data_IF_755637658840
#
_entry.id   IF_755637658840
#
_cell.length_a   1.000
_cell.length_b   1.000
_cell.length_c   1.000
_cell.angle_alpha   90.00
_cell.angle_beta   90.00
_cell.angle_gamma   90.00
#
_symmetry.space_group_name_H-M   'P 1'
#
loop_
_entity.id
_entity.type
_entity.pdbx_description
1 polymer ?
#
# COMPACT_ATOMS: atom_id res chain seq x y z
N UNK A 1 -13.52 7.83 -13.78
CA UNK A 1 -14.45 7.75 -12.88
C UNK A 1 -14.00 6.41 -12.43
N UNK A 2 -13.43 6.39 -10.92
CA UNK A 2 -12.71 5.77 -10.07
C UNK A 2 -13.84 4.46 -9.47
N UNK A 3 -14.11 3.41 -9.62
CA UNK A 3 -14.75 2.94 -9.28
C UNK A 3 -14.24 2.73 -7.79
N UNK A 4 -14.53 3.32 -6.66
CA UNK A 4 -14.19 2.51 -5.49
C UNK A 4 -14.93 1.16 -5.06
N UNK A 5 -14.17 -0.31 -4.92
CA UNK A 5 -14.83 -1.25 -4.38
C UNK A 5 -15.49 -1.21 -3.27
N UNK A 6 -15.29 -0.37 -2.46
CA UNK A 6 -15.90 -0.17 -1.16
C UNK A 6 -17.44 -0.25 -1.43
N UNK A 7 -17.92 0.25 -2.83
CA UNK A 7 -19.64 0.62 -2.18
C UNK A 7 -21.05 -0.42 -2.58
N UNK A 8 -19.96 -1.93 -2.53
CA UNK A 8 -20.71 -2.89 -2.64
C UNK A 8 -20.38 -3.79 -1.07
N UNK A 9 -19.65 -3.94 -0.23
CA UNK A 9 -18.70 -4.23 0.78
C UNK A 9 -19.97 -4.29 1.90
N UNK A 10 -20.75 -3.34 2.28
CA UNK A 10 -22.03 -3.03 3.18
C UNK A 10 -23.62 -4.29 3.02
N UNK A 11 -22.88 -4.96 2.06
CA UNK A 11 -24.15 -5.82 1.76
C UNK A 11 -23.68 -7.71 2.09
N UNK A 12 -22.13 -7.88 1.80
CA UNK A 12 -21.77 -9.23 2.13
C UNK A 12 -21.08 -9.44 2.67
N UNK A 13 -20.52 -9.79 3.64
CA UNK A 13 -19.33 -9.93 4.79
C UNK A 13 -18.81 -11.10 4.13
N UNK A 14 -17.87 -11.53 3.93
CA UNK A 14 -16.82 -12.61 3.35
C UNK A 14 -15.23 -12.31 2.53
N UNK A 15 -14.11 -12.70 3.10
CA UNK A 15 -12.89 -12.52 2.14
C UNK A 15 -12.96 -12.78 0.53
N UNK A 16 -11.88 -12.92 0.35
CA UNK A 16 -11.24 -13.08 -1.27
C UNK A 16 -12.40 -13.78 -2.35
N UNK A 17 -13.26 -14.39 -2.07
CA UNK A 17 -14.33 -15.07 -3.32
C UNK A 17 -14.68 -13.49 -3.36
N UNK A 18 -14.97 -12.29 -2.34
CA UNK A 18 -15.74 -11.14 -2.81
C UNK A 18 -14.76 -10.21 -3.90
N UNK A 19 -13.65 -10.02 -3.96
CA UNK A 19 -13.16 -9.15 -5.00
C UNK A 19 -13.30 -9.85 -6.11
N UNK A 20 -13.14 -11.27 -6.12
CA UNK A 20 -13.86 -12.03 -7.22
C UNK A 20 -15.22 -11.70 -8.35
N UNK A 21 -16.26 -11.52 -7.11
CA UNK A 21 -17.43 -10.95 -7.79
C UNK A 21 -17.26 -9.55 -8.27
N UNK A 22 -16.59 -8.34 -7.73
CA UNK A 22 -16.26 -7.19 -7.89
C UNK A 22 -15.25 -6.98 -9.12
N UNK A 23 -14.75 -7.92 -9.67
CA UNK A 23 -13.71 -7.95 -10.84
C UNK A 23 -14.97 -8.61 -11.76
N UNK A 24 -15.58 -9.51 -11.72
CA UNK A 24 -16.30 -10.08 -12.60
C UNK A 24 -17.43 -8.89 -12.64
N UNK A 25 -18.54 -8.05 -11.53
CA UNK A 25 -19.36 -7.25 -11.62
C UNK A 25 -18.92 -6.01 -12.61
N UNK A 26 -17.35 -5.10 -12.25
CA UNK A 26 -17.23 -4.41 -12.97
C UNK A 26 -16.84 -4.65 -14.72
N UNK A 27 -16.05 -6.08 -14.87
CA UNK A 27 -16.20 -6.21 -16.15
C UNK A 27 -17.53 -6.41 -16.60
N UNK A 28 -18.16 -7.26 -16.08
CA UNK A 28 -19.95 -7.17 -16.51
C UNK A 28 -20.63 -5.89 -16.86
N UNK A 29 -20.34 -4.70 -16.37
CA UNK A 29 -21.06 -3.19 -16.07
C UNK A 29 -20.34 -2.78 -16.86
N UNK A 30 -18.93 -2.81 -17.19
CA UNK A 30 -17.96 -1.97 -18.49
C UNK A 30 -18.27 -2.97 -19.98
N UNK A 31 -18.80 -4.14 -19.83
CA UNK A 31 -19.13 -4.72 -21.00
C UNK A 31 -20.41 -5.22 -21.31
N UNK A 32 -21.52 -4.08 -21.21
CA UNK A 32 -22.40 -4.33 -22.14
C UNK A 32 -22.59 -3.40 -23.40
N UNK A 33 -21.98 -4.22 -24.62
CA UNK A 33 -22.20 -4.03 -26.06
C UNK A 33 -23.98 -4.17 -25.83
N UNK A 34 -24.33 -3.67 -26.84
CA UNK A 34 -25.94 -3.88 -27.44
C UNK A 34 -25.75 -5.34 -27.46
N UNK A 35 -27.12 -5.95 -27.16
CA UNK A 35 -27.62 -7.10 -27.56
C UNK A 35 -27.31 -7.49 -29.00
N UNK A 36 -26.31 -7.61 -29.66
CA UNK A 36 -26.06 -8.02 -31.12
C UNK A 36 -26.10 -9.65 -30.98
N UNK A 37 -27.58 -10.01 -31.74
CA UNK A 37 -27.78 -10.99 -31.79
C UNK A 37 -26.56 -11.74 -33.30
N UNK A 38 -25.57 -12.35 -32.70
CA UNK A 38 -24.29 -12.85 -34.07
C UNK A 38 -23.81 -13.66 -33.21
N UNK A 39 -23.02 -14.44 -33.79
CA UNK A 39 -21.54 -15.67 -33.60
C UNK A 39 -20.89 -14.98 -32.04
N UNK A 40 -20.41 -15.88 -31.58
CA UNK A 40 -20.11 -15.88 -29.88
C UNK A 40 -18.71 -14.85 -30.29
N UNK A 41 -18.66 -13.97 -29.47
CA UNK A 41 -17.56 -12.95 -30.04
C UNK A 41 -16.01 -13.58 -29.10
N UNK A 42 -14.99 -13.47 -29.66
CA UNK A 42 -13.63 -14.46 -28.75
C UNK A 42 -13.77 -14.02 -27.57
N UNK A 43 -13.33 -14.61 -26.53
CA UNK A 43 -13.49 -14.41 -25.05
C UNK A 43 -12.55 -13.39 -25.10
N UNK A 44 -12.70 -12.21 -24.30
CA UNK A 44 -12.09 -11.16 -24.08
C UNK A 44 -10.35 -11.71 -23.21
N UNK A 45 -9.67 -11.28 -23.73
CA UNK A 45 -8.17 -11.09 -23.20
C UNK A 45 -8.00 -10.08 -21.74
N UNK A 46 -7.67 -10.93 -20.87
CA UNK A 46 -7.46 -10.68 -19.47
C UNK A 46 -6.04 -10.50 -19.01
N UNK A 47 -5.18 -9.59 -18.96
CA UNK A 47 -3.54 -9.59 -18.55
C UNK A 47 -2.80 -9.74 -17.18
N UNK A 48 -2.36 -10.55 -16.71
CA UNK A 48 -1.61 -10.11 -15.75
C UNK A 48 -0.40 -9.21 -15.96
N UNK A 49 -0.12 -8.08 -15.52
CA UNK A 49 1.22 -7.46 -16.36
C UNK A 49 2.25 -7.36 -15.94
N UNK A 50 1.95 -7.47 -14.15
CA UNK A 50 4.04 -7.48 -13.52
C UNK A 50 3.72 -8.86 -12.83
N UNK A 51 2.95 -10.16 -13.19
CA UNK A 51 3.16 -11.00 -12.74
C UNK A 51 3.28 -12.02 -13.54
N UNK A 52 3.86 -13.68 -13.38
CA UNK A 52 3.66 -14.88 -13.34
C UNK A 52 2.72 -15.72 -13.41
N UNK A 53 2.17 -15.87 -12.07
CA UNK A 53 1.65 -16.79 -11.14
C UNK A 53 -0.01 -15.91 -11.65
N UNK A 54 -0.49 -16.97 -12.26
CA UNK A 54 -1.93 -17.01 -12.56
C UNK A 54 -3.34 -17.67 -11.91
N UNK A 55 -2.46 -18.79 -11.06
CA UNK A 55 -3.39 -20.36 -10.99
C UNK A 55 -4.34 -19.38 -9.92
N UNK A 56 -4.61 -18.16 -9.42
CA UNK A 56 -5.55 -17.95 -8.60
C UNK A 56 -6.85 -17.39 -9.51
N UNK A 57 -6.62 -16.37 -10.80
CA UNK A 57 -7.21 -15.58 -11.58
C UNK A 57 -8.05 -16.83 -12.65
N UNK A 58 -6.88 -17.77 -13.43
CA UNK A 58 -7.61 -18.55 -14.16
C UNK A 58 -8.78 -19.71 -13.51
N UNK A 59 -8.51 -20.39 -12.82
CA UNK A 59 -9.68 -21.13 -12.28
C UNK A 59 -11.34 -19.73 -12.13
N UNK A 60 -11.33 -18.73 -11.54
CA UNK A 60 -12.11 -17.70 -11.97
C UNK A 60 -12.56 -16.83 -12.99
N UNK A 61 -11.83 -16.55 -14.06
CA UNK A 61 -11.99 -16.33 -15.27
C UNK A 61 -12.24 -17.11 -16.55
N UNK A 62 -11.90 -18.17 -16.17
CA UNK A 62 -11.60 -19.56 -17.44
C UNK A 62 -12.62 -19.66 -18.42
N UNK A 63 -13.96 -19.47 -17.59
CA UNK A 63 -15.64 -18.99 -18.45
C UNK A 63 -16.35 -17.85 -19.25
N UNK A 64 -15.23 -16.78 -18.63
CA UNK A 64 -15.44 -15.02 -19.29
C UNK A 64 -14.34 -14.48 -19.90
N UNK A 65 -13.38 -15.15 -19.63
CA UNK A 65 -11.80 -14.16 -20.27
C UNK A 65 -11.05 -15.43 -20.47
N UNK A 66 -10.19 -15.13 -21.69
CA UNK A 66 -8.94 -15.65 -21.80
C UNK A 66 -7.53 -14.75 -20.73
N UNK A 67 -7.19 -15.49 -19.68
CA UNK A 67 -6.12 -14.96 -18.83
C UNK A 67 -4.34 -15.41 -19.40
N UNK A 68 -3.87 -14.08 -19.58
CA UNK A 68 -2.52 -14.42 -19.98
C UNK A 68 -1.44 -13.49 -19.09
N UNK A 69 -0.32 -14.07 -18.73
CA UNK A 69 0.87 -12.90 -18.09
C UNK A 69 1.32 -12.55 -18.72
N UNK A 70 2.33 -11.33 -18.74
CA UNK A 70 3.74 -11.03 -19.12
C UNK A 70 4.68 -11.01 -18.70
N UNK A 71 4.96 -10.63 -17.07
CA UNK A 71 5.70 -10.69 -16.14
C UNK A 71 6.64 -9.33 -16.14
N UNK A 72 6.25 -8.15 -16.99
CA UNK A 72 6.67 -7.43 -17.53
C UNK A 72 7.37 -6.06 -16.49
N UNK A 73 8.11 -6.10 -15.96
CA UNK A 73 8.49 -4.80 -15.08
C UNK A 73 8.71 -3.23 -15.64
N UNK A 74 7.99 -3.42 -16.88
CA UNK A 74 7.94 -1.81 -17.54
C UNK A 74 7.15 -2.37 -18.85
N UNK A 75 6.42 -1.26 -19.59
CA UNK A 75 4.97 -1.13 -20.55
C UNK A 75 6.05 -1.44 -21.86
N UNK A 76 7.51 -1.36 -22.02
CA UNK A 76 8.05 -1.69 -23.33
C UNK A 76 7.98 -3.28 -23.50
N UNK A 77 8.03 -4.12 -21.97
CA UNK A 77 7.95 -5.32 -21.92
C UNK A 77 7.03 -6.04 -22.31
N UNK A 78 5.55 -5.45 -22.24
CA UNK A 78 4.36 -5.98 -22.97
C UNK A 78 4.27 -5.75 -24.08
N UNK A 79 4.02 -7.41 -24.63
CA UNK A 79 3.68 -8.08 -26.09
C UNK A 79 2.61 -6.84 -26.64
N UNK A 80 2.99 -6.85 -27.94
CA UNK A 80 2.24 -6.25 -28.39
C UNK A 80 0.32 -6.37 -28.83
N UNK A 81 0.42 -8.19 -28.95
CA UNK A 81 -1.17 -8.64 -28.76
C UNK A 81 -1.61 -8.00 -27.46
N UNK A 82 -1.23 -8.04 -26.41
CA UNK A 82 -2.09 -7.37 -25.29
C UNK A 82 -2.18 -5.81 -25.26
N UNK A 83 -0.80 -4.87 -25.48
CA UNK A 83 -1.83 -3.88 -26.01
C UNK A 83 -2.57 -3.38 -26.98
N UNK A 84 -2.72 -4.36 -27.75
CA UNK A 84 -3.69 -4.34 -28.80
C UNK A 84 -5.03 -5.21 -28.60
N UNK A 85 -5.02 -5.80 -27.53
CA UNK A 85 -6.20 -6.48 -27.74
C UNK A 85 -6.58 -6.47 -26.16
N UNK A 86 -5.68 -6.48 -25.10
CA UNK A 86 -6.25 -6.73 -23.65
C UNK A 86 -7.74 -5.72 -23.44
N UNK A 87 -8.58 -6.44 -23.28
CA UNK A 87 -9.67 -5.82 -22.58
C UNK A 87 -9.60 -5.16 -21.13
N UNK A 88 -9.02 -6.21 -20.29
CA UNK A 88 -8.69 -6.04 -18.73
C UNK A 88 -7.44 -5.81 -18.35
N UNK A 89 -6.77 -5.24 -17.33
CA UNK A 89 -5.55 -5.40 -16.86
C UNK A 89 -4.90 -5.52 -15.34
N UNK A 90 -4.64 -6.78 -15.16
CA UNK A 90 -4.48 -7.45 -13.62
C UNK A 90 -2.99 -6.35 -13.04
N UNK A 91 -2.73 -5.96 -12.48
CA UNK A 91 -1.35 -5.87 -11.97
C UNK A 91 -0.76 -5.33 -10.69
N UNK A 92 0.20 -5.60 -9.90
CA UNK A 92 0.80 -5.62 -8.66
C UNK A 92 1.39 -3.98 -8.62
N UNK A 93 2.01 -3.55 -8.02
CA UNK A 93 2.71 -2.54 -7.77
C UNK A 93 4.03 -2.07 -8.65
N UNK A 94 4.13 -2.92 -8.93
CA UNK A 94 6.18 -2.84 -9.22
C UNK A 94 6.07 -2.38 -11.19
N UNK A 95 5.11 -2.69 -11.48
CA UNK A 95 4.86 -1.37 -13.05
C UNK A 95 4.36 -0.82 -12.59
N UNK A 96 4.57 0.69 -13.53
CA UNK A 96 4.08 2.09 -13.25
C UNK A 96 3.07 2.52 -14.81
N UNK A 97 2.42 2.37 -14.87
CA UNK A 97 1.71 3.63 -15.56
C UNK A 97 0.97 4.96 -16.05
N UNK A 98 2.29 5.51 -16.69
CA UNK A 98 1.71 6.74 -17.32
C UNK A 98 0.65 7.08 -18.32
N UNK A 99 -0.04 8.28 -18.66
CA UNK A 99 -0.27 8.28 -20.23
C UNK A 99 0.03 8.19 -20.76
N UNK A 100 1.03 8.27 -21.46
CA UNK A 100 2.04 7.40 -22.51
C UNK A 100 1.79 5.93 -22.77
N UNK A 101 2.00 5.33 -21.85
CA UNK A 101 1.95 4.35 -21.72
C UNK A 101 0.35 3.95 -21.57
N UNK A 102 -0.77 4.06 -20.99
CA UNK A 102 -2.32 4.14 -21.22
C UNK A 102 -2.57 4.18 -22.63
N UNK A 103 -1.88 5.07 -23.15
CA UNK A 103 -2.45 4.99 -24.65
C UNK A 103 -2.01 4.52 -26.04
N UNK A 104 -1.07 3.46 -25.31
CA UNK A 104 -0.38 2.34 -26.23
C UNK A 104 -1.61 1.42 -26.07
N UNK A 105 -2.43 1.25 -24.92
CA UNK A 105 -3.60 0.18 -25.15
C UNK A 105 -4.91 0.62 -25.89
N UNK A 106 -5.37 -0.40 -27.15
CA UNK A 106 -6.00 0.06 -27.66
C UNK A 106 -7.56 -0.11 -27.56
N UNK A 107 -7.22 -1.71 -26.66
CA UNK A 107 -8.77 -2.28 -26.15
C UNK A 107 -8.97 -1.92 -24.77
N UNK A 108 -8.54 -1.48 -23.98
CA UNK A 108 -8.33 -1.78 -22.31
C UNK A 108 -9.20 -0.76 -21.91
N UNK A 109 -10.13 -1.62 -21.17
CA UNK A 109 -11.12 -0.85 -20.78
C UNK A 109 -11.10 -0.86 -18.58
N UNK A 110 -10.80 -1.53 -18.15
CA UNK A 110 -10.41 -1.67 -16.82
C UNK A 110 -9.13 -1.98 -16.39
N UNK A 111 -8.81 -1.63 -15.42
CA UNK A 111 -7.69 -2.28 -14.81
C UNK A 111 -7.19 -2.14 -13.46
N UNK A 112 -7.01 -3.50 -12.32
CA UNK A 112 -7.48 -3.70 -11.31
C UNK A 112 -6.01 -3.41 -10.57
N UNK A 113 -6.11 -3.22 -9.84
CA UNK A 113 -4.69 -3.08 -8.81
C UNK A 113 -4.95 -4.07 -8.07
N UNK A 114 -4.27 -5.21 -7.81
CA UNK A 114 -3.93 -6.12 -6.87
C UNK A 114 -3.14 -5.54 -5.87
N UNK A 115 -4.39 -5.26 -4.57
CA UNK A 115 -3.37 -3.97 -3.99
C UNK A 115 -4.43 -2.97 -3.59
N UNK A 116 -4.37 -2.15 -2.00
CA UNK A 116 -4.72 -1.04 -1.67
C UNK A 116 -4.53 0.26 -2.65
N UNK A 117 -3.00 0.25 -2.65
CA UNK A 117 -2.61 1.67 -3.40
C UNK A 117 -2.74 1.46 -5.29
N UNK A 118 -3.23 2.25 -5.30
CA UNK A 118 -2.96 3.02 -6.68
C UNK A 118 -2.15 3.81 -7.64
N UNK A 119 -1.07 4.35 -6.92
CA UNK A 119 -0.43 5.73 -7.01
C UNK A 119 0.40 5.33 -8.17
N UNK A 120 0.73 4.20 -8.65
CA UNK A 120 1.72 3.67 -9.67
C UNK A 120 0.45 3.60 -11.14
N UNK A 121 -0.49 4.33 -10.78
CA UNK A 121 -1.17 4.26 -12.16
C UNK A 121 -1.96 5.74 -12.44
N UNK A 122 -1.43 6.58 -13.59
CA UNK A 122 -2.20 7.50 -13.75
C UNK A 122 -4.05 7.40 -13.92
N UNK A 123 -4.52 7.74 -12.70
CA UNK A 123 -5.85 7.86 -12.53
C UNK A 123 -6.57 8.56 -13.39
N UNK A 124 -5.79 9.75 -13.80
CA UNK A 124 -6.85 11.05 -14.32
C UNK A 124 -6.77 10.77 -15.64
N UNK A 125 -5.79 10.19 -16.20
CA UNK A 125 -5.35 10.02 -17.73
C UNK A 125 -6.13 8.81 -18.28
N UNK A 126 -6.03 7.97 -17.30
CA UNK A 126 -6.85 6.61 -17.33
C UNK A 126 -8.36 7.08 -17.75
N UNK A 127 -8.86 7.70 -17.08
CA UNK A 127 -10.45 8.26 -16.47
C UNK A 127 -10.75 8.67 -17.93
N UNK A 128 -9.95 10.13 -18.46
CA UNK A 128 -9.84 10.47 -19.73
C UNK A 128 -9.93 9.49 -21.12
N UNK A 129 -9.19 8.42 -21.08
CA UNK A 129 -9.00 7.25 -22.19
C UNK A 129 -10.04 6.43 -22.11
N UNK A 130 -11.24 6.64 -20.48
CA UNK A 130 -12.59 5.73 -20.99
C UNK A 130 -11.61 4.17 -19.80
N UNK A 131 -10.96 4.06 -19.53
CA UNK A 131 -10.24 3.05 -18.86
C UNK A 131 -10.87 3.20 -17.17
N UNK A 132 -11.68 2.36 -16.45
CA UNK A 132 -11.45 2.29 -15.35
C UNK A 132 -10.34 1.75 -14.58
N UNK A 133 -10.05 2.16 -13.46
CA UNK A 133 -9.12 2.11 -12.39
C UNK A 133 -10.08 1.32 -10.51
N UNK A 134 -9.37 0.42 -10.67
CA UNK A 134 -9.96 -0.29 -9.77
C UNK A 134 -8.78 -0.71 -8.43
N UNK A 135 -8.91 -0.43 -7.49
CA UNK A 135 -8.13 -1.69 -6.23
C UNK A 135 -8.90 -2.09 -5.23
N UNK A 136 -8.19 -2.80 -4.32
CA UNK A 136 -8.05 -4.04 -3.23
C UNK A 136 -8.23 -3.40 -1.88
N UNK A 137 -8.73 -2.81 -1.68
CA UNK A 137 -8.78 -1.57 -0.35
C UNK A 137 -8.42 -2.15 0.88
N UNK A 138 -8.85 -3.64 1.49
CA UNK A 138 -9.15 -4.22 2.61
C UNK A 138 -8.28 -5.65 2.31
N UNK A 139 -7.44 -5.63 1.78
CA UNK A 139 -6.65 -6.83 1.87
C UNK A 139 -5.47 -6.33 2.50
N UNK A 140 -4.85 -7.24 3.47
CA UNK A 140 -3.47 -6.89 3.89
C UNK A 140 -3.79 -5.98 5.39
N UNK A 141 -5.02 -5.33 5.21
CA UNK A 141 -5.07 -4.06 7.05
C UNK A 141 -4.34 -4.87 8.31
N UNK A 142 -4.34 -5.91 8.52
CA UNK A 142 -4.28 -6.48 9.80
C UNK A 142 -2.97 -6.44 9.68
N UNK A 143 -2.36 -7.58 8.90
CA UNK A 143 -0.64 -8.00 8.23
C UNK A 143 0.30 -6.68 8.38
N UNK A 144 -0.25 -5.70 7.45
CA UNK A 144 0.47 -4.49 7.44
C UNK A 144 0.36 -3.92 8.75
N UNK A 145 -0.37 -3.69 9.47
CA UNK A 145 -0.36 -2.99 10.97
C UNK A 145 0.76 -4.30 11.90
N UNK A 146 0.21 -5.13 11.82
CA UNK A 146 1.41 -6.34 12.51
C UNK A 146 2.52 -5.92 12.31
N UNK A 147 2.79 -5.96 10.41
CA UNK A 147 4.52 -5.83 10.72
C UNK A 147 4.90 -4.12 10.95
N UNK A 148 3.75 -3.46 11.24
CA UNK A 148 4.42 -1.64 11.44
C UNK A 148 4.62 -1.52 12.65
N UNK A 149 3.56 -2.75 13.93
CA UNK A 149 3.90 -2.70 15.20
C UNK A 149 5.37 -3.62 15.30
N UNK A 150 5.50 -4.46 14.35
CA UNK A 150 6.63 -5.19 14.89
C UNK A 150 7.94 -4.43 14.14
N UNK A 151 8.05 -3.77 13.20
CA UNK A 151 9.04 -2.89 13.50
C UNK A 151 9.36 -1.49 14.43
N UNK A 152 8.16 -0.91 15.09
CA UNK A 152 8.41 0.12 16.21
C UNK A 152 8.92 -0.55 17.43
N UNK A 153 8.15 -1.67 17.61
CA UNK A 153 9.18 -2.50 18.91
C UNK A 153 10.48 -3.13 18.49
N UNK A 154 10.89 -3.18 16.87
CA UNK A 154 12.25 -3.63 16.87
C UNK A 154 13.10 -2.34 16.94
N UNK A 155 12.96 -1.14 16.62
CA UNK A 155 13.05 0.11 16.94
C UNK A 155 13.59 0.44 18.50
N UNK A 156 12.63 0.31 19.32
CA UNK A 156 12.55 0.57 20.69
C UNK A 156 13.62 -0.42 21.36
N UNK A 157 13.40 -1.80 20.84
CA UNK A 157 14.27 -3.00 21.80
C UNK A 157 15.17 -3.56 20.93
N UNK A 158 15.48 -2.85 19.95
CA UNK A 158 16.79 -3.50 19.16
C UNK A 158 16.48 -4.73 18.78
N UNK A 159 15.84 -5.16 18.52
CA UNK A 159 15.91 -7.22 18.69
C UNK A 159 16.61 -7.43 17.30
N UNK A 160 16.13 -7.00 16.05
CA UNK A 160 16.94 -7.65 14.75
C UNK A 160 18.87 -6.48 15.31
N UNK A 161 19.04 -5.70 15.38
CA UNK A 161 20.37 -5.02 15.25
C UNK A 161 20.84 -6.45 16.60
N UNK A 162 20.75 -6.84 17.48
CA UNK A 162 21.25 -7.33 18.52
C UNK A 162 21.10 -8.60 18.27
N UNK A 163 20.29 -9.15 17.75
CA UNK A 163 20.41 -11.14 16.87
C UNK A 163 21.22 -10.45 15.84
N UNK A 164 21.42 -9.62 14.95
CA UNK A 164 22.69 -9.50 13.96
C UNK A 164 24.17 -9.38 14.31
N UNK A 165 24.20 -8.47 15.24
CA UNK A 165 25.73 -8.32 16.49
C UNK A 165 26.19 -9.53 17.19
N UNK A 166 25.27 -10.70 17.45
CA UNK A 166 25.32 -12.25 17.86
C UNK A 166 25.91 -12.76 16.53
N UNK A 167 25.34 -12.71 15.20
CA UNK A 167 25.46 -12.96 13.93
C UNK A 167 26.98 -12.78 13.70
N UNK A 168 27.68 -11.58 13.98
CA UNK A 168 28.69 -11.30 13.58
C UNK A 168 30.06 -11.79 14.23
N UNK A 169 29.63 -12.45 15.86
CA UNK A 169 30.39 -13.06 16.70
C UNK A 169 30.76 -11.76 17.96
N UNK A 170 29.88 -10.84 17.89
CA UNK A 170 29.57 -10.23 19.04
C UNK A 170 29.30 -11.18 20.36
N UNK A 171 30.17 -11.38 21.21
CA UNK A 171 29.64 -11.83 22.55
C UNK A 171 29.86 -11.08 23.87
N UNK A 172 28.48 -10.99 23.98
CA UNK A 172 27.98 -10.07 25.42
C UNK A 172 27.69 -11.27 26.87
N UNK A 173 28.74 -11.47 27.45
CA UNK A 173 29.18 -12.26 28.80
C UNK A 173 28.69 -11.44 29.70
N UNK A 174 29.20 -10.51 30.11
CA UNK A 174 29.30 -9.49 31.23
C UNK A 174 28.14 -8.73 31.15
N UNK A 175 27.31 -7.76 31.82
CA UNK A 175 26.28 -6.92 32.00
C UNK A 175 26.62 -5.45 31.39
N UNK A 176 27.81 -5.23 31.62
CA UNK A 176 28.09 -4.33 30.68
C UNK A 176 28.32 -4.40 29.16
N UNK A 177 28.71 -5.68 28.53
CA UNK A 177 29.04 -5.54 27.49
C UNK A 177 27.20 -5.87 26.88
N UNK A 178 26.36 -6.46 27.34
CA UNK A 178 25.15 -6.45 27.18
C UNK A 178 24.17 -5.19 27.45
N UNK A 179 24.56 -4.15 27.76
CA UNK A 179 24.47 -2.53 28.18
C UNK A 179 24.44 -2.29 26.83
N UNK A 180 25.80 -2.24 26.64
CA UNK A 180 26.79 -1.92 25.53
C UNK A 180 25.94 -2.54 23.75
N UNK A 181 25.87 -3.37 23.85
CA UNK A 181 24.99 -4.37 22.59
C UNK A 181 23.72 -3.41 22.20
N UNK A 182 22.64 -3.79 23.84
CA UNK A 182 21.62 -2.90 23.67
C UNK A 182 21.30 -1.31 24.02
N UNK A 183 22.03 -0.83 23.81
CA UNK A 183 22.50 0.50 24.05
C UNK A 183 21.41 1.33 22.82
N UNK A 184 20.76 2.37 23.73
CA UNK A 184 19.67 2.87 23.17
C UNK A 184 18.52 2.28 23.01
N UNK A 185 18.14 1.17 23.66
CA UNK A 185 17.06 -0.04 23.83
C UNK A 185 16.27 0.95 25.16
N UNK A 186 14.98 1.49 24.89
CA UNK A 186 13.88 2.37 25.40
C UNK A 186 12.95 1.69 25.92
N UNK A 187 12.40 2.54 26.95
CA UNK A 187 11.08 1.92 27.54
C UNK A 187 10.14 2.83 27.36
N UNK A 188 8.68 1.79 26.41
CA UNK A 188 7.74 2.17 25.78
C UNK A 188 6.79 3.03 26.53
N UNK A 189 6.13 2.54 27.25
CA UNK A 189 5.40 3.32 28.01
C UNK A 189 5.47 4.26 28.19
N UNK A 190 4.74 5.52 27.94
CA UNK A 190 4.64 6.95 28.41
C UNK A 190 5.26 7.53 26.96
N UNK A 191 5.59 7.25 26.14
CA UNK A 191 6.20 7.77 24.90
C UNK A 191 4.87 7.99 23.71
N UNK A 192 5.28 8.87 22.87
CA UNK A 192 4.20 9.58 22.09
C UNK A 192 4.61 8.70 20.87
N UNK A 193 3.57 8.13 20.06
CA UNK A 193 3.37 7.26 19.00
C UNK A 193 2.39 8.48 17.60
N UNK A 194 3.38 8.86 17.04
CA UNK A 194 3.09 9.86 16.30
C UNK A 194 2.26 9.12 14.41
N UNK A 195 1.02 9.36 14.25
CA UNK A 195 0.76 8.46 12.92
C UNK A 195 0.53 9.77 11.55
N UNK A 196 0.72 9.60 10.98
CA UNK A 196 0.23 10.32 9.12
C UNK A 196 -0.71 9.39 8.65
N UNK A 197 -1.69 9.85 8.34
CA UNK A 197 -2.76 9.22 7.90
C UNK A 197 -3.68 8.06 8.45
N UNK A 198 -5.06 8.32 9.17
CA UNK A 198 -5.93 7.86 10.27
C UNK A 198 -6.74 6.86 9.47
N UNK A 199 -6.45 6.21 7.77
CA UNK A 199 -6.83 5.04 7.75
C UNK A 199 -7.14 3.81 8.04
N UNK A 200 -7.57 3.21 7.39
CA UNK A 200 -7.58 1.47 7.63
C UNK A 200 -6.37 0.85 8.57
N UNK A 201 -5.09 0.62 8.00
CA UNK A 201 -3.80 0.49 8.68
C UNK A 201 -3.64 1.56 10.09
N UNK A 202 -4.04 2.98 9.55
CA UNK A 202 -3.88 3.76 10.62
C UNK A 202 -4.56 3.29 11.92
N UNK A 203 -5.69 3.24 12.03
CA UNK A 203 -6.57 2.13 12.99
C UNK A 203 -5.91 1.59 13.66
N UNK A 204 -5.71 0.61 12.54
CA UNK A 204 -5.34 -0.69 13.28
C UNK A 204 -3.86 -1.26 14.38
N UNK A 205 -3.15 -0.17 13.57
CA UNK A 205 -1.68 0.84 14.46
C UNK A 205 -2.41 0.61 15.91
N UNK A 206 -2.93 1.89 15.98
CA UNK A 206 -3.14 2.43 16.92
C UNK A 206 -4.23 1.80 17.91
N UNK A 207 -5.12 1.26 17.87
CA UNK A 207 -5.37 -0.06 18.87
C UNK A 207 -4.28 -0.48 19.17
N UNK A 208 -3.26 -1.29 18.43
CA UNK A 208 -2.37 -1.94 19.02
C UNK A 208 -1.55 -1.27 19.55
N UNK A 209 -1.00 -0.09 19.21
CA UNK A 209 0.01 0.48 20.10
C UNK A 209 -0.52 0.86 21.57
N UNK A 210 -1.93 1.29 21.66
CA UNK A 210 -2.15 1.29 23.00
C UNK A 210 -2.02 0.68 23.96
N UNK A 211 -2.22 -0.84 23.52
CA UNK A 211 -1.80 -2.16 24.63
C UNK A 211 -0.47 -1.79 24.90
N UNK A 212 0.92 -1.32 24.29
CA UNK A 212 1.89 -1.21 24.65
C UNK A 212 1.77 -0.19 25.43
N UNK A 213 0.88 0.86 26.14
CA UNK A 213 1.02 2.13 26.52
C UNK A 213 1.91 3.24 25.59
N UNK A 214 1.58 3.56 24.63
CA UNK A 214 1.75 4.54 23.88
C UNK A 214 0.68 5.52 23.94
N UNK A 215 0.93 6.69 24.22
CA UNK A 215 0.26 7.87 23.83
C UNK A 215 -0.02 8.32 22.15
N UNK A 216 -1.13 7.52 21.78
CA UNK A 216 -0.82 7.76 20.35
C UNK A 216 -1.99 9.39 19.59
N UNK A 217 -0.81 9.43 18.74
CA UNK A 217 -1.30 10.91 17.96
C UNK A 217 -1.13 10.94 16.36
N UNK A 218 -2.54 11.50 16.07
CA UNK A 218 -2.15 11.67 14.80
C UNK A 218 -2.10 12.86 14.02
N UNK A 219 -2.32 12.30 12.43
CA UNK A 219 -2.55 13.87 11.32
C UNK A 219 -3.01 13.44 10.41
N UNK A 220 -4.24 13.91 9.76
CA UNK A 220 -5.23 13.25 8.98
C UNK A 220 -6.08 14.43 7.94
N UNK A 221 -5.31 15.28 7.08
CA UNK A 221 -6.28 16.74 7.00
C UNK A 221 -7.28 15.81 5.49
N UNK A 222 -7.81 14.87 5.67
CA UNK A 222 -8.67 13.66 4.40
C UNK A 222 -9.95 13.96 5.45
N UNK A 223 -9.55 13.39 6.63
CA UNK A 223 -10.82 13.22 7.14
C UNK A 223 -11.48 14.08 8.07
N UNK A 224 -13.17 14.17 8.29
CA UNK A 224 -13.40 15.08 8.49
C UNK A 224 -13.60 15.34 9.86
N UNK A 225 -13.94 16.48 10.67
CA UNK A 225 -13.43 16.95 12.05
C UNK A 225 -14.66 15.96 12.71
N UNK A 226 -14.28 15.16 14.11
CA UNK A 226 -15.38 14.26 14.64
C UNK A 226 -15.30 12.77 14.90
N UNK A 227 -14.02 12.34 13.64
CA UNK A 227 -13.35 11.26 13.77
C UNK A 227 -12.78 10.54 15.31
N UNK A 228 -12.14 11.90 15.43
CA UNK A 228 -11.38 11.67 17.51
C UNK A 228 -12.69 11.03 18.21
N UNK A 229 -14.02 11.04 18.27
CA UNK A 229 -14.99 10.92 19.53
C UNK A 229 -15.54 9.66 19.36
N UNK A 230 -15.22 8.90 18.14
CA UNK A 230 -15.88 7.89 17.99
C UNK A 230 -14.29 6.70 18.70
N UNK A 231 -13.56 6.71 18.29
CA UNK A 231 -12.01 6.19 18.91
C UNK A 231 -11.56 7.14 20.29
N UNK A 232 -12.33 7.08 21.40
CA UNK A 232 -12.30 8.04 22.84
C UNK A 232 -10.93 7.95 23.29
N UNK A 233 -9.72 8.07 22.45
CA UNK A 233 -8.23 7.91 22.98
C UNK A 233 -7.54 8.50 21.91
N UNK A 234 -7.98 8.56 20.79
CA UNK A 234 -7.36 9.23 19.90
C UNK A 234 -6.46 10.84 19.85
N UNK A 235 -5.93 11.69 20.05
CA UNK A 235 -5.60 12.84 19.84
C UNK A 235 -5.33 13.25 18.83
N UNK A 236 -6.11 14.26 18.18
CA UNK A 236 -5.94 14.81 16.92
C UNK A 236 -4.24 15.88 16.96
N UNK A 237 -3.14 16.27 16.32
CA UNK A 237 -2.53 16.49 16.07
C UNK A 237 -2.24 17.86 14.83
N UNK A 238 -2.97 19.42 15.63
CA UNK A 238 -3.43 20.02 14.73
C UNK A 238 -1.94 20.92 14.44
N UNK A 239 -0.25 20.42 14.79
CA UNK A 239 0.55 21.53 14.35
C UNK A 239 1.24 20.57 12.84
N UNK A 240 1.69 21.59 11.48
CA UNK A 240 2.51 21.62 10.93
C UNK A 240 3.59 21.19 11.63
N UNK A 241 4.41 20.81 12.67
CA UNK A 241 5.57 20.87 13.18
C UNK A 241 5.77 20.57 14.23
N UNK A 242 6.17 18.83 14.33
CA UNK A 242 6.25 18.47 15.88
C UNK A 242 7.53 17.85 16.18
N UNK A 243 8.78 18.50 16.64
CA UNK A 243 10.11 18.68 16.42
C UNK A 243 10.54 17.63 17.24
N UNK A 244 9.57 16.37 18.00
CA UNK A 244 10.41 15.53 18.58
C UNK A 244 9.03 14.01 18.71
N UNK A 245 8.75 13.57 17.67
CA UNK A 245 7.91 12.16 17.47
C UNK A 245 8.02 11.38 16.67
N UNK A 246 8.77 10.12 17.42
CA UNK A 246 8.57 9.14 15.89
C UNK A 246 7.24 8.75 15.04
N UNK A 247 7.68 9.79 14.13
CA UNK A 247 6.72 9.60 13.18
C UNK A 247 6.47 8.51 11.73
N UNK A 248 5.69 7.49 12.20
CA UNK A 248 5.62 6.57 11.05
C UNK A 248 4.28 6.98 9.84
N UNK A 249 4.99 6.89 8.64
CA UNK A 249 3.48 7.25 7.43
C UNK A 249 3.01 5.98 7.29
N UNK A 250 2.15 5.90 7.73
CA UNK A 250 1.27 4.52 7.93
C UNK A 250 0.82 4.76 6.23
N UNK A 251 0.90 5.44 5.49
CA UNK A 251 0.79 5.63 4.21
C UNK A 251 1.69 5.57 2.73
N UNK A 252 2.09 4.39 2.55
CA UNK A 252 3.05 4.33 1.08
C UNK A 252 2.64 4.98 0.15
N UNK A 253 1.28 5.25 -0.11
CA UNK A 253 0.44 5.54 -1.31
C UNK A 253 -0.28 6.28 -1.69
N UNK A 254 -0.55 7.18 -0.60
CA UNK A 254 -1.01 8.83 -0.94
C UNK A 254 -0.34 9.73 -1.52
N UNK A 255 -0.76 11.00 -2.33
CA UNK A 255 0.30 11.54 -2.30
C UNK A 255 0.64 12.73 -1.52
N UNK A 256 0.96 12.48 -0.76
CA UNK A 256 1.55 13.43 0.35
C UNK A 256 2.29 14.78 -0.24
N UNK A 257 1.88 15.29 -1.23
CA UNK A 257 2.24 17.06 -1.60
C UNK A 257 3.21 17.25 -0.93
N UNK A 258 4.38 17.56 -1.66
CA UNK A 258 5.87 18.65 -1.09
C UNK A 258 5.50 18.97 0.41
N UNK A 259 5.17 19.06 1.56
CA UNK A 259 5.56 19.57 2.68
C UNK A 259 6.48 18.35 3.18
N UNK A 260 6.13 16.84 2.83
CA UNK A 260 6.76 15.82 3.56
C UNK A 260 8.54 15.87 3.09
N UNK A 261 8.23 16.59 1.82
CA UNK A 261 10.24 16.58 1.30
C UNK A 261 10.57 17.63 1.83
N UNK A 262 10.21 18.51 2.35
CA UNK A 262 11.13 19.77 2.75
C UNK A 262 10.82 20.29 4.33
N UNK A 263 10.39 19.16 5.35
CA UNK A 263 10.39 19.39 6.77
C UNK A 263 11.03 18.57 7.65
N UNK A 264 11.33 17.19 7.05
CA UNK A 264 12.15 16.02 7.28
C UNK A 264 13.40 15.80 8.68
N UNK A 265 13.70 16.54 9.56
CA UNK A 265 14.82 16.63 10.11
C UNK A 265 14.37 15.19 11.28
N UNK A 266 15.33 14.54 10.91
CA UNK A 266 15.36 13.52 12.33
C UNK A 266 16.03 13.43 13.46
N UNK A 267 15.52 14.04 14.51
CA UNK A 267 15.99 14.37 15.82
C UNK A 267 15.44 13.92 17.23
N UNK A 268 15.69 12.96 18.55
CA UNK A 268 16.73 13.54 18.89
C UNK A 268 16.92 12.12 19.62
N UNK A 269 17.80 11.05 19.87
CA UNK A 269 18.16 9.76 20.28
C UNK A 269 19.33 10.67 20.80
N UNK A 270 19.91 10.73 22.20
CA UNK A 270 20.95 10.91 22.86
C UNK A 270 22.39 11.50 22.43
N UNK A 271 22.25 12.66 22.61
CA UNK A 271 23.36 13.71 22.59
C UNK A 271 24.20 13.53 21.72
N UNK A 272 24.59 13.03 20.55
CA UNK A 272 25.82 13.35 19.54
C UNK A 272 25.30 13.96 18.11
N UNK A 273 26.17 14.79 18.02
CA UNK A 273 26.23 15.08 16.61
C UNK A 273 27.27 14.39 15.87
N UNK A 274 27.10 13.85 14.58
CA UNK A 274 28.28 14.24 13.28
C UNK A 274 27.18 13.30 12.41
N UNK A 275 27.11 14.09 11.44
CA UNK A 275 27.22 14.49 9.72
C UNK A 275 28.55 13.87 9.16
N UNK A 276 29.18 12.96 8.29
CA UNK A 276 29.81 13.01 7.27
C UNK A 276 29.38 11.59 6.21
N UNK A 277 29.32 12.08 5.46
CA UNK A 277 29.73 13.33 4.47
C UNK A 277 28.75 12.42 2.38
N UNK A 278 29.34 13.48 1.74
CA UNK A 278 28.22 13.37 0.02
C UNK A 278 27.88 12.03 -0.53
N UNK A 279 26.88 11.58 -0.40
CA UNK A 279 26.61 9.95 -1.52
C UNK A 279 27.20 10.65 -2.60
N UNK A 280 27.57 9.59 -3.31
CA UNK A 280 28.39 9.57 -4.78
C UNK A 280 27.07 9.53 -5.56
N UNK A 281 27.15 10.31 -6.55
CA UNK A 281 25.93 10.42 -7.91
C UNK A 281 26.93 8.94 -8.90
N UNK A 282 26.32 8.04 -9.05
CA UNK A 282 26.08 7.52 -10.45
C UNK A 282 25.07 6.63 -10.10
#
# INVERSE_FOLDING_TARGET
MVYLIDAIERRHGGGSHLTLLKLICCIYLGIRPPILNGPMHPRPLVALLDGRDCTVEMPVLKDVATVAFCDAQSTQEIHEKVLNEAVGALMYHTISLSRDDLDKFKGLRIIVRIGSGFDNVDIKAAAELGIAVCNVPATSVEETADTSMCLILNLYRRVTWMHQAMREGTRASSVEQIREVASGAARIRGETLGIIGLGRVGQAVALRAKAFGFSVMFYDPYLPDGVETCSSTLTVCHCTAASTSTTITSSTTSPLNRCVREHFWLTRLAGAWWMRGPWPRH
#
